data_IF_781520309435
#
_entry.id   IF_781520309435
#
_cell.length_a   1.000
_cell.length_b   1.000
_cell.length_c   1.000
_cell.angle_alpha   90.00
_cell.angle_beta   90.00
_cell.angle_gamma   90.00
#
_symmetry.space_group_name_H-M   'P 1'
#
loop_
_entity.id
_entity.type
_entity.pdbx_description
1 polymer ?
#
# COMPACT_ATOMS: atom_id res chain seq x y z
N UNK A 1 -23.48 -1.95 1.88
CA UNK A 1 -22.92 -1.61 3.72
C UNK A 1 -22.62 -3.30 3.47
N UNK A 2 -21.33 -3.51 3.86
CA UNK A 2 -21.16 -5.17 4.39
C UNK A 2 -21.73 -5.45 5.37
N UNK A 3 -22.97 -6.71 5.50
CA UNK A 3 -23.16 -6.96 6.78
C UNK A 3 -22.42 -8.06 7.70
N UNK A 4 -22.09 -7.54 8.81
CA UNK A 4 -21.48 -8.53 9.69
C UNK A 4 -22.45 -8.81 10.67
N UNK A 5 -22.71 -10.61 11.18
CA UNK A 5 -22.77 -10.90 12.39
C UNK A 5 -22.60 -9.87 13.39
N UNK A 6 -23.16 -9.76 14.16
CA UNK A 6 -22.64 -9.50 15.85
C UNK A 6 -22.20 -10.04 16.64
N UNK A 7 -20.70 -9.80 16.87
CA UNK A 7 -19.85 -10.96 17.93
C UNK A 7 -20.73 -11.58 18.51
N UNK A 8 -20.95 -12.89 19.07
CA UNK A 8 -21.64 -13.61 20.02
C UNK A 8 -21.00 -13.26 21.31
N UNK A 9 -21.68 -12.78 22.59
CA UNK A 9 -21.78 -12.12 24.11
C UNK A 9 -20.52 -12.84 24.87
N UNK A 10 -20.62 -14.30 24.54
CA UNK A 10 -19.08 -15.17 25.46
C UNK A 10 -17.92 -14.53 24.75
N UNK A 11 -17.94 -14.22 23.73
CA UNK A 11 -16.56 -13.93 22.96
C UNK A 11 -16.11 -12.42 23.62
N UNK A 12 -17.10 -11.26 23.92
CA UNK A 12 -16.47 -10.42 24.48
C UNK A 12 -16.21 -10.27 25.77
N UNK A 13 -17.06 -11.49 26.33
CA UNK A 13 -16.57 -12.00 27.95
C UNK A 13 -15.03 -12.73 28.17
N UNK A 14 -15.14 -13.75 27.13
CA UNK A 14 -13.72 -14.46 27.14
C UNK A 14 -12.32 -13.63 27.67
N UNK A 15 -11.35 -13.88 28.68
CA UNK A 15 -10.21 -13.50 28.37
C UNK A 15 -9.32 -13.97 27.51
N UNK A 16 -8.85 -13.08 27.17
CA UNK A 16 -7.04 -13.27 25.61
C UNK A 16 -6.66 -14.60 25.86
N UNK A 17 -6.53 -15.29 26.60
CA UNK A 17 -5.99 -16.59 26.80
C UNK A 17 -6.80 -17.53 26.20
N UNK A 18 -8.05 -17.74 27.11
CA UNK A 18 -9.33 -18.24 26.67
C UNK A 18 -9.23 -18.42 25.14
N UNK A 19 -9.97 -17.46 24.54
CA UNK A 19 -9.58 -16.96 22.67
C UNK A 19 -8.51 -17.73 22.75
N UNK A 20 -7.11 -17.25 22.97
CA UNK A 20 -6.05 -18.26 22.31
C UNK A 20 -6.24 -19.51 22.52
N UNK A 21 -6.51 -20.15 23.55
CA UNK A 21 -6.78 -21.53 22.87
C UNK A 21 -7.72 -22.22 22.60
N UNK A 22 -8.88 -21.55 22.36
CA UNK A 22 -10.28 -21.45 21.36
C UNK A 22 -9.66 -21.90 19.89
N UNK A 23 -9.08 -20.36 19.21
CA UNK A 23 -8.34 -20.51 18.57
C UNK A 23 -7.47 -21.90 18.15
N UNK A 24 -6.39 -22.10 19.20
CA UNK A 24 -5.55 -23.18 18.65
C UNK A 24 -6.05 -24.51 18.93
N UNK A 25 -7.38 -24.46 19.38
CA UNK A 25 -8.21 -26.03 19.20
C UNK A 25 -8.75 -26.00 17.86
N UNK A 26 -9.58 -25.05 17.66
CA UNK A 26 -9.99 -25.08 16.26
C UNK A 26 -8.67 -25.29 15.09
N UNK A 27 -7.98 -24.49 15.24
CA UNK A 27 -6.96 -24.91 14.42
C UNK A 27 -6.34 -26.41 14.45
N UNK A 28 -6.29 -26.81 15.24
CA UNK A 28 -6.20 -28.49 15.57
C UNK A 28 -7.41 -29.69 14.54
N UNK A 29 -8.45 -28.97 14.86
CA UNK A 29 -9.69 -29.45 14.35
C UNK A 29 -9.48 -29.82 12.92
N UNK A 30 -9.37 -28.45 12.54
CA UNK A 30 -9.34 -28.08 10.78
C UNK A 30 -8.31 -28.86 10.59
N UNK A 31 -6.94 -28.30 10.78
CA UNK A 31 -5.57 -28.88 10.14
C UNK A 31 -5.17 -28.11 9.11
N UNK A 32 -4.82 -29.13 7.66
CA UNK A 32 -4.91 -28.36 6.42
C UNK A 32 -5.75 -28.04 5.46
N UNK A 33 -6.75 -28.17 6.13
CA UNK A 33 -8.33 -27.35 5.83
C UNK A 33 -8.19 -26.00 6.05
N UNK A 34 -7.47 -25.62 6.85
CA UNK A 34 -7.51 -23.92 7.26
C UNK A 34 -6.31 -23.42 6.79
N UNK A 35 -6.09 -22.16 6.37
CA UNK A 35 -4.94 -21.40 6.36
C UNK A 35 -5.31 -19.32 6.86
N UNK A 36 -4.11 -19.61 8.02
CA UNK A 36 -4.74 -18.24 8.28
C UNK A 36 -3.14 -17.44 8.18
N UNK A 37 -3.62 -16.24 7.51
CA UNK A 37 -2.89 -15.48 6.87
C UNK A 37 -3.01 -14.15 7.77
N UNK A 38 -1.61 -13.59 8.06
CA UNK A 38 -1.16 -12.12 8.84
C UNK A 38 -0.62 -11.14 8.26
N UNK A 39 -1.09 -9.83 7.65
CA UNK A 39 -0.15 -8.94 7.41
C UNK A 39 0.55 -8.24 8.45
N UNK A 40 1.62 -7.67 7.67
CA UNK A 40 2.15 -7.28 8.88
C UNK A 40 2.32 -6.02 10.32
N UNK A 41 1.09 -5.71 9.44
CA UNK A 41 0.90 -4.30 10.17
C UNK A 41 -0.82 -4.99 11.56
N UNK A 42 -0.54 -6.24 11.65
CA UNK A 42 -1.29 -6.69 12.80
C UNK A 42 -0.40 -6.41 13.67
N UNK A 43 -1.55 -6.34 14.90
CA UNK A 43 -1.23 -6.91 16.02
C UNK A 43 -0.28 -8.38 16.63
N UNK A 44 1.06 -8.02 17.25
CA UNK A 44 1.54 -9.52 17.94
C UNK A 44 0.60 -10.86 17.96
N UNK A 45 -0.41 -10.18 18.93
CA UNK A 45 -1.43 -10.95 19.66
C UNK A 45 -2.56 -12.04 18.19
N UNK A 46 -2.43 -11.12 17.69
CA UNK A 46 -3.14 -11.86 16.13
C UNK A 46 -2.23 -12.13 15.08
N UNK A 47 -0.91 -11.93 14.54
CA UNK A 47 0.05 -12.84 14.30
C UNK A 47 0.66 -13.96 14.74
N UNK A 48 0.50 -13.92 16.28
CA UNK A 48 1.17 -15.47 16.82
C UNK A 48 0.31 -16.76 16.15
N UNK A 49 -1.29 -16.46 15.65
CA UNK A 49 -2.03 -17.74 15.10
C UNK A 49 -2.00 -17.23 13.24
N UNK A 50 -0.91 -16.94 12.80
CA UNK A 50 -1.07 -16.69 11.42
C UNK A 50 0.00 -18.03 11.23
N UNK A 51 -0.47 -18.31 10.05
CA UNK A 51 0.35 -19.67 9.33
C UNK A 51 1.76 -19.05 8.31
N UNK A 52 1.01 -17.80 8.03
CA UNK A 52 2.18 -17.03 6.81
C UNK A 52 1.98 -15.71 7.01
N UNK A 53 2.44 -14.76 7.36
CA UNK A 53 3.02 -13.33 7.55
C UNK A 53 3.15 -12.70 6.19
N UNK A 54 3.28 -11.95 5.60
CA UNK A 54 3.76 -10.69 4.45
C UNK A 54 2.96 -9.71 4.00
N UNK A 55 3.33 -8.86 2.91
CA UNK A 55 2.91 -7.81 2.31
C UNK A 55 1.65 -8.03 1.91
N UNK A 56 0.99 -7.02 1.61
CA UNK A 56 -0.39 -7.75 0.99
C UNK A 56 -0.63 -8.56 -0.47
N UNK A 57 -0.14 -8.34 -1.43
CA UNK A 57 0.20 -9.14 -2.48
C UNK A 57 1.07 -10.56 -2.32
N UNK A 58 2.08 -10.43 -1.81
CA UNK A 58 2.97 -11.24 -1.70
C UNK A 58 1.97 -12.39 -0.66
N UNK A 59 1.57 -11.77 0.22
CA UNK A 59 0.55 -13.06 1.61
C UNK A 59 -0.13 -13.78 0.31
N UNK A 60 -1.45 -12.92 -0.18
CA UNK A 60 -2.34 -13.27 -1.02
C UNK A 60 -1.57 -14.36 -2.28
N UNK A 61 -1.15 -13.82 -2.93
CA UNK A 61 -0.12 -15.03 -3.90
C UNK A 61 0.17 -16.10 -3.47
N UNK A 62 1.13 -16.40 -1.55
CA UNK A 62 1.23 -17.35 -0.96
C UNK A 62 0.61 -18.25 -0.64
N UNK A 63 -0.89 -17.32 -0.02
CA UNK A 63 -1.84 -17.89 -0.24
C UNK A 63 -2.69 -18.99 -0.52
N UNK A 64 -3.05 -18.53 -2.03
CA UNK A 64 -3.42 -19.28 -3.28
C UNK A 64 -2.49 -20.82 -3.79
N UNK A 65 -1.07 -20.77 -3.46
CA UNK A 65 0.28 -21.50 -3.56
C UNK A 65 -0.10 -22.37 -2.45
N UNK A 66 -0.07 -22.40 -1.12
CA UNK A 66 -0.15 -23.20 -0.04
C UNK A 66 -1.69 -23.79 -0.41
N UNK A 67 -2.65 -23.25 -0.39
CA UNK A 67 -4.26 -23.42 -0.30
C UNK A 67 -4.33 -24.64 -2.01
N UNK A 68 -3.90 -24.67 -2.60
CA UNK A 68 -3.66 -25.48 -3.77
C UNK A 68 -2.67 -26.94 -3.08
N UNK A 69 -1.95 -26.53 -2.32
CA UNK A 69 -0.76 -27.47 -1.88
C UNK A 69 -1.55 -28.17 -1.00
N UNK A 70 -2.08 -27.80 0.08
CA UNK A 70 -2.49 -27.95 1.34
C UNK A 70 -3.79 -28.91 0.90
N UNK A 71 -4.58 -28.58 -0.08
CA UNK A 71 -5.83 -28.95 -0.26
C UNK A 71 -7.16 -27.97 0.53
N UNK A 72 -6.64 -26.67 0.98
CA UNK A 72 -7.53 -25.61 1.87
C UNK A 72 -8.63 -25.60 1.33
N UNK A 73 -9.63 -25.79 2.14
CA UNK A 73 -10.68 -25.04 2.27
C UNK A 73 -11.16 -23.23 2.71
N UNK A 74 -10.45 -23.23 3.74
CA UNK A 74 -10.79 -21.88 4.28
C UNK A 74 -9.36 -21.17 4.59
N UNK A 75 -9.57 -20.15 4.43
CA UNK A 75 -8.43 -18.28 4.52
C UNK A 75 -9.10 -18.27 5.55
N UNK A 76 -8.19 -17.37 6.40
CA UNK A 76 -8.66 -16.65 6.89
C UNK A 76 -7.76 -15.51 7.25
N UNK A 77 -7.89 -14.34 6.62
CA UNK A 77 -7.13 -13.07 6.35
C UNK A 77 -7.21 -11.83 7.53
N UNK A 78 -6.01 -12.23 8.64
CA UNK A 78 -5.95 -10.95 9.36
C UNK A 78 -5.36 -9.82 8.69
N UNK A 79 -6.11 -9.29 8.12
CA UNK A 79 -5.65 -7.53 7.51
C UNK A 79 -7.03 -7.03 7.14
N UNK A 80 -7.20 -5.97 5.86
CA UNK A 80 -7.80 -5.08 5.65
C UNK A 80 -9.04 -5.76 4.49
N UNK A 81 -10.13 -5.43 4.03
CA UNK A 81 -10.98 -5.54 3.35
C UNK A 81 -10.20 -6.22 1.71
N UNK A 82 -9.44 -4.99 1.03
CA UNK A 82 -8.92 -4.94 -0.08
C UNK A 82 -8.16 -6.25 -0.33
N UNK A 83 -7.08 -6.85 0.86
CA UNK A 83 -6.86 -7.94 1.00
C UNK A 83 -7.21 -9.01 0.78
N UNK A 84 -8.30 -9.52 1.72
CA UNK A 84 -9.24 -10.30 1.20
C UNK A 84 -9.83 -10.59 0.34
N UNK A 85 -10.44 -9.40 -0.52
CA UNK A 85 -10.41 -9.46 -2.04
C UNK A 85 -9.54 -9.90 -3.20
N UNK A 86 -8.18 -9.33 -2.82
CA UNK A 86 -7.18 -9.85 -3.34
C UNK A 86 -7.10 -11.06 -3.81
N UNK A 87 -6.57 -11.96 -2.18
CA UNK A 87 -6.72 -13.90 -1.85
C UNK A 87 -7.85 -14.30 -2.61
N UNK A 88 -8.90 -13.97 -2.66
CA UNK A 88 -10.27 -14.45 -2.92
C UNK A 88 -10.16 -14.74 -4.73
N UNK A 89 -9.89 -13.60 -4.94
CA UNK A 89 -9.47 -13.37 -7.07
C UNK A 89 -8.54 -14.55 -6.99
N UNK A 90 -7.35 -14.84 -6.67
CA UNK A 90 -6.42 -15.57 -6.65
C UNK A 90 -6.27 -17.19 -6.70
N UNK A 91 -7.45 -17.03 -5.61
CA UNK A 91 -7.39 -19.06 -4.98
C UNK A 91 -8.67 -19.50 -5.77
N UNK A 92 -9.20 -20.55 -6.21
CA UNK A 92 -10.14 -21.33 -6.80
C UNK A 92 -11.45 -21.38 -6.28
N UNK A 93 -12.15 -20.73 -6.60
CA UNK A 93 -13.48 -20.84 -6.38
C UNK A 93 -14.22 -21.76 -5.07
N UNK A 94 -13.40 -22.88 -4.77
CA UNK A 94 -13.69 -23.95 -3.82
C UNK A 94 -13.40 -23.65 -2.79
N UNK A 95 -12.48 -22.33 -2.45
CA UNK A 95 -11.73 -21.81 -1.21
C UNK A 95 -12.34 -20.48 -0.68
N UNK A 96 -12.73 -20.69 0.49
CA UNK A 96 -13.32 -19.36 0.92
C UNK A 96 -12.65 -18.97 1.57
N UNK A 97 -12.17 -17.46 1.84
CA UNK A 97 -11.56 -16.64 2.32
C UNK A 97 -12.57 -15.62 2.76
N UNK A 98 -12.54 -15.06 3.90
CA UNK A 98 -13.24 -15.03 5.40
C UNK A 98 -11.81 -14.19 5.82
N UNK A 99 -12.82 -12.44 6.20
CA UNK A 99 -12.42 -11.63 6.91
C UNK A 99 -12.99 -11.36 8.48
N UNK A 100 -11.78 -11.59 9.23
CA UNK A 100 -12.59 -11.69 10.66
C UNK A 100 -13.47 -10.31 11.52
N UNK A 101 -13.41 -9.24 10.56
CA UNK A 101 -13.86 -8.02 10.27
C UNK A 101 -14.41 -7.27 9.43
N UNK A 102 -15.32 -7.45 9.04
CA UNK A 102 -15.95 -6.48 7.63
C UNK A 102 -15.82 -5.10 7.79
N UNK A 103 -15.85 -5.03 8.62
CA UNK A 103 -15.66 -3.02 8.81
C UNK A 103 -13.99 -2.64 8.86
N UNK A 104 -12.92 -3.86 9.08
CA UNK A 104 -11.55 -3.58 8.61
C UNK A 104 -11.29 -3.17 7.16
N UNK A 105 -10.85 -1.76 7.18
CA UNK A 105 -10.98 -0.82 5.53
C UNK A 105 -9.99 -0.30 5.66
N UNK A 106 -9.56 -0.05 4.63
CA UNK A 106 -8.27 0.99 4.29
C UNK A 106 -8.87 2.34 4.00
N UNK A 107 -8.47 3.11 4.43
CA UNK A 107 -9.03 4.98 4.09
C UNK A 107 -8.76 5.06 2.61
N UNK A 108 -7.24 4.30 2.11
CA UNK A 108 -6.86 5.31 0.60
C UNK A 108 -7.70 3.91 -0.79
N UNK A 109 -7.92 3.35 0.32
CA UNK A 109 -8.74 1.88 -1.03
C UNK A 109 -10.22 2.47 -1.20
N UNK A 110 -10.78 3.32 -0.15
CA UNK A 110 -11.96 4.05 0.13
C UNK A 110 -12.15 5.24 -1.01
N UNK A 111 -10.52 6.31 -1.06
CA UNK A 111 -10.63 7.36 -1.56
C UNK A 111 -10.50 6.96 -2.87
N UNK A 112 -10.66 5.78 -3.70
CA UNK A 112 -11.30 6.23 -5.03
C UNK A 112 -12.34 4.88 -5.23
N UNK A 113 -13.39 5.35 -5.51
CA UNK A 113 -14.74 4.45 -5.21
C UNK A 113 -14.84 4.17 -7.08
N UNK A 114 -15.40 2.98 -7.93
CA UNK A 114 -15.67 2.74 -8.82
C UNK A 114 -16.27 3.90 -10.04
N UNK A 115 -16.99 4.39 -9.42
CA UNK A 115 -18.03 6.16 -10.00
C UNK A 115 -16.69 6.98 -10.38
N UNK A 116 -16.32 7.65 -9.26
CA UNK A 116 -15.64 8.73 -9.16
C UNK A 116 -14.41 8.15 -10.70
N UNK A 117 -13.74 6.85 -10.51
CA UNK A 117 -12.62 6.52 -11.86
C UNK A 117 -13.40 6.46 -13.01
N UNK A 118 -14.25 6.03 -13.16
CA UNK A 118 -15.13 6.52 -14.21
C UNK A 118 -14.94 7.83 -14.86
N UNK A 119 -15.76 8.76 -13.40
CA UNK A 119 -15.71 10.22 -14.01
C UNK A 119 -14.51 10.91 -14.75
N UNK A 120 -13.43 10.63 -13.60
CA UNK A 120 -12.48 11.13 -14.19
C UNK A 120 -12.11 10.23 -15.32
N UNK A 121 -12.09 9.22 -15.63
CA UNK A 121 -11.57 8.23 -17.23
C UNK A 121 -12.12 8.90 -18.14
N UNK A 122 -13.56 9.24 -18.48
CA UNK A 122 -14.02 9.91 -19.53
C UNK A 122 -14.01 11.54 -19.49
N UNK A 123 -13.57 12.46 -18.05
CA UNK A 123 -13.16 13.85 -18.41
C UNK A 123 -11.97 13.48 -18.82
N UNK A 124 -11.02 12.50 -19.08
CA UNK A 124 -9.61 12.36 -19.09
C UNK A 124 -9.39 12.15 -20.56
N UNK A 125 -10.47 11.15 -21.25
CA UNK A 125 -10.88 11.52 -22.25
C UNK A 125 -10.91 12.41 -23.19
N UNK A 126 -12.18 13.21 -22.71
CA UNK A 126 -12.46 14.45 -23.38
C UNK A 126 -11.64 15.75 -23.56
N UNK A 127 -10.61 15.81 -22.36
CA UNK A 127 -9.39 16.42 -21.96
C UNK A 127 -8.43 16.26 -23.18
N UNK A 128 -7.81 15.25 -23.34
CA UNK A 128 -6.89 14.76 -23.77
C UNK A 128 -7.47 13.80 -25.18
N UNK A 129 -8.32 13.78 -26.05
CA UNK A 129 -8.92 13.31 -27.33
C UNK A 129 -7.33 12.75 -28.23
N UNK A 130 -7.78 11.37 -28.16
CA UNK A 130 -6.95 10.56 -29.31
C UNK A 130 -5.14 10.23 -28.35
N UNK A 131 -5.48 10.86 -27.27
CA UNK A 131 -4.16 10.42 -26.14
C UNK A 131 -4.33 8.97 -26.42
N UNK A 132 -3.16 8.27 -25.56
CA UNK A 132 -2.98 7.00 -24.87
C UNK A 132 -3.29 7.13 -23.16
N UNK A 133 -3.89 6.52 -22.29
CA UNK A 133 -3.82 6.12 -21.05
C UNK A 133 -3.45 5.08 -20.38
N UNK A 134 -3.07 4.80 -19.78
CA UNK A 134 -2.81 3.22 -19.13
C UNK A 134 -3.11 3.95 -17.78
N UNK A 135 -4.28 2.88 -16.78
CA UNK A 135 -4.22 3.39 -15.85
C UNK A 135 -3.51 2.19 -15.26
N UNK A 136 -2.84 2.50 -13.85
CA UNK A 136 -2.09 1.81 -13.31
C UNK A 136 -2.83 2.36 -11.49
N UNK A 137 -3.15 0.66 -11.18
CA UNK A 137 -3.55 0.72 -10.02
C UNK A 137 -3.24 0.28 -8.67
N UNK A 138 -2.76 1.01 -7.05
CA UNK A 138 -2.08 0.24 -6.57
C UNK A 138 -2.71 -0.80 -5.50
N UNK A 139 -1.83 -2.11 -5.28
CA UNK A 139 -2.93 -2.99 -4.36
C UNK A 139 -4.11 -2.46 -3.31
N UNK A 140 -3.56 -1.74 -2.62
CA UNK A 140 -4.40 -0.77 -1.92
C UNK A 140 -6.00 -0.53 -2.31
N UNK A 141 -6.50 -0.85 -3.19
CA UNK A 141 -7.64 -0.32 -4.22
C UNK A 141 -8.86 -1.69 -4.04
N UNK A 142 -9.80 -1.38 -4.55
CA UNK A 142 -11.07 -2.62 -4.48
C UNK A 142 -11.16 -3.13 -5.37
N UNK A 143 -11.36 -4.56 -5.48
CA UNK A 143 -11.55 -5.61 -6.65
C UNK A 143 -12.53 -5.06 -8.08
N UNK A 144 -13.50 -3.56 -7.88
CA UNK A 144 -13.90 -3.06 -8.43
C UNK A 144 -13.21 -2.52 -9.40
N UNK A 145 -12.30 -1.72 -8.81
CA UNK A 145 -11.00 -0.61 -9.34
C UNK A 145 -9.83 -1.32 -10.23
N UNK A 146 -9.80 -2.50 -9.34
CA UNK A 146 -8.27 -3.54 -10.30
C UNK A 146 -9.48 -4.00 -11.68
N UNK A 147 -10.51 -4.36 -11.40
CA UNK A 147 -11.38 -4.92 -12.59
C UNK A 147 -11.41 -3.76 -13.67
N UNK A 148 -12.01 -2.41 -13.61
CA UNK A 148 -11.77 -1.57 -14.66
C UNK A 148 -10.22 -1.37 -14.87
N UNK A 149 -9.29 -0.97 -14.14
CA UNK A 149 -7.53 -0.79 -15.18
C UNK A 149 -7.13 -2.12 -15.84
N UNK A 150 -7.95 -3.41 -15.16
CA UNK A 150 -7.35 -4.10 -16.37
C UNK A 150 -8.24 -4.42 -17.75
N UNK A 151 -9.64 -3.64 -17.93
CA UNK A 151 -10.61 -3.71 -18.90
C UNK A 151 -9.93 -2.48 -19.81
N UNK A 152 -9.13 -1.41 -19.33
CA UNK A 152 -8.52 -0.22 -19.88
C UNK A 152 -7.26 -1.05 -20.20
N UNK A 153 -6.90 -2.09 -20.02
CA UNK A 153 -5.67 -2.59 -20.44
C UNK A 153 -3.57 -1.88 -19.33
N UNK A 154 -4.40 -1.49 -18.43
CA UNK A 154 -3.92 -1.28 -17.06
C UNK A 154 -3.29 -2.22 -16.18
N UNK A 155 -2.58 -2.19 -15.43
CA UNK A 155 -1.92 -3.21 -14.36
C UNK A 155 -1.97 -2.70 -12.78
N UNK A 156 -1.92 -3.82 -12.12
CA UNK A 156 -1.85 -3.66 -10.54
C UNK A 156 -0.29 -3.66 -10.23
N UNK A 157 -0.50 -2.76 -9.25
CA UNK A 157 1.26 -2.65 -8.85
C UNK A 157 1.13 -3.00 -7.40
N UNK A 158 1.94 -3.12 -6.35
CA UNK A 158 2.68 -2.80 -5.26
C UNK A 158 3.93 -1.94 -5.07
N UNK A 159 4.12 -1.35 -3.85
CA UNK A 159 5.28 -0.67 -3.51
C UNK A 159 6.67 -0.94 -4.19
N UNK A 160 6.70 -2.50 -3.73
CA UNK A 160 7.77 -2.80 -4.55
C UNK A 160 7.95 -2.97 -5.93
N UNK A 161 7.24 -3.19 -6.55
CA UNK A 161 7.37 -2.87 -8.35
C UNK A 161 6.52 -1.95 -9.10
N UNK A 162 6.70 -0.52 -8.19
CA UNK A 162 5.72 0.65 -8.40
C UNK A 162 6.32 0.80 -9.78
N UNK A 163 7.89 1.38 -9.55
CA UNK A 163 8.60 1.81 -10.73
C UNK A 163 8.85 0.97 -12.13
N UNK A 164 8.38 -0.53 -11.89
CA UNK A 164 8.84 -1.26 -12.83
C UNK A 164 7.21 -1.56 -14.05
N UNK A 165 6.19 -1.24 -13.21
CA UNK A 165 4.77 -1.13 -13.51
C UNK A 165 4.53 0.03 -14.58
N UNK A 166 5.48 1.19 -13.90
CA UNK A 166 5.42 2.30 -14.52
C UNK A 166 6.24 2.57 -15.75
N UNK A 167 6.91 2.15 -15.75
CA UNK A 167 8.02 1.93 -16.82
C UNK A 167 7.43 1.20 -17.83
N UNK A 168 6.64 0.38 -17.69
CA UNK A 168 6.22 -0.83 -18.89
C UNK A 168 4.36 0.00 -19.15
N UNK A 169 3.76 1.14 -18.25
CA UNK A 169 2.57 1.58 -18.34
C UNK A 169 3.23 2.95 -19.59
N UNK A 170 3.86 3.44 -19.15
CA UNK A 170 4.68 4.72 -20.02
C UNK A 170 5.53 4.56 -21.35
N UNK A 171 5.32 3.06 -21.47
CA UNK A 171 5.98 2.56 -22.87
C UNK A 171 4.91 2.17 -23.57
N UNK A 172 3.70 2.05 -23.09
CA UNK A 172 2.48 2.19 -23.69
C UNK A 172 1.57 0.91 -23.11
N UNK A 173 2.06 0.27 -22.18
CA UNK A 173 1.98 -0.71 -21.74
C UNK A 173 1.32 -2.29 -22.44
N UNK A 174 0.39 -2.84 -22.33
CA UNK A 174 -0.14 -4.00 -23.59
C UNK A 174 0.02 -3.46 -24.89
N UNK A 175 0.31 -1.91 -25.78
CA UNK A 175 0.60 -2.21 -26.74
C UNK A 175 1.87 -1.55 -27.17
N UNK A 176 2.72 -1.62 -26.54
CA UNK A 176 3.79 -0.73 -26.77
C UNK A 176 4.59 -0.38 -28.34
N UNK A 177 4.08 -1.10 -29.46
CA UNK A 177 4.05 -0.74 -30.84
C UNK A 177 3.29 0.22 -31.08
N UNK A 178 1.88 1.09 -30.14
CA UNK A 178 1.13 1.87 -31.21
C UNK A 178 2.19 3.18 -30.31
N UNK A 179 3.01 3.22 -29.55
CA UNK A 179 4.11 4.10 -28.83
C UNK A 179 3.67 4.47 -27.06
N UNK A 180 3.97 5.53 -26.73
CA UNK A 180 3.87 5.71 -25.27
C UNK A 180 2.65 6.43 -25.18
N UNK A 181 2.51 6.24 -23.59
CA UNK A 181 1.37 6.52 -23.09
C UNK A 181 1.17 6.90 -21.75
N UNK A 182 0.33 7.64 -21.68
CA UNK A 182 0.41 8.69 -20.18
C UNK A 182 -0.51 7.77 -19.23
N UNK A 183 -0.21 8.23 -17.95
CA UNK A 183 -0.27 7.16 -16.77
C UNK A 183 -1.68 7.89 -16.07
N UNK A 184 -2.80 7.02 -15.77
CA UNK A 184 -3.41 7.41 -14.69
C UNK A 184 -3.04 6.49 -13.32
N UNK A 185 -2.50 7.41 -12.54
CA UNK A 185 -2.13 6.31 -11.35
C UNK A 185 -3.33 6.25 -10.16
N UNK A 186 -3.45 5.63 -9.49
CA UNK A 186 -4.93 5.27 -8.46
C UNK A 186 -4.01 4.29 -7.53
N UNK A 187 -4.65 4.38 -6.70
CA UNK A 187 -5.04 5.72 -5.78
C UNK A 187 -4.25 6.70 -5.11
N UNK A 188 -3.06 6.14 -4.70
CA UNK A 188 -2.10 6.97 -3.89
C UNK A 188 -1.59 7.80 -4.73
N UNK A 189 -1.95 9.06 -4.29
CA UNK A 189 -0.63 10.29 -5.22
C UNK A 189 0.69 9.83 -4.45
N UNK A 190 1.20 9.89 -3.47
CA UNK A 190 2.80 9.71 -2.79
C UNK A 190 3.39 9.04 -3.83
N UNK A 191 3.05 7.66 -3.54
CA UNK A 191 3.19 6.39 -4.63
C UNK A 191 3.51 6.97 -5.93
N UNK A 192 2.83 7.34 -6.50
CA UNK A 192 2.73 7.50 -7.91
C UNK A 192 3.62 8.90 -8.49
N UNK A 193 3.30 9.53 -7.49
CA UNK A 193 4.27 11.06 -7.36
C UNK A 193 6.12 10.65 -7.19
N UNK A 194 6.16 9.96 -5.78
CA UNK A 194 7.85 9.44 -5.55
C UNK A 194 8.27 8.83 -7.25
N UNK A 195 7.18 7.38 -7.79
CA UNK A 195 7.89 6.89 -8.67
C UNK A 195 7.78 8.20 -9.87
N UNK A 196 7.58 8.83 -10.02
CA UNK A 196 7.21 9.43 -11.36
C UNK A 196 8.77 10.44 -11.09
N UNK A 197 8.86 10.71 -9.62
CA UNK A 197 9.91 11.74 -9.57
C UNK A 197 11.17 11.04 -9.58
N UNK A 198 11.60 9.58 -8.86
CA UNK A 198 12.13 8.47 -8.95
C UNK A 198 12.63 8.54 -10.47
N UNK A 199 11.87 8.82 -11.21
CA UNK A 199 12.35 8.74 -12.89
C UNK A 199 12.37 10.13 -14.02
N UNK A 200 12.77 10.89 -13.03
CA UNK A 200 12.94 12.39 -13.43
C UNK A 200 12.26 13.03 -14.29
N UNK A 201 10.81 12.68 -13.90
CA UNK A 201 9.58 13.74 -13.82
C UNK A 201 9.78 14.77 -12.95
N UNK A 202 9.20 16.06 -13.65
CA UNK A 202 9.00 17.02 -12.96
C UNK A 202 7.70 17.12 -11.99
N UNK A 203 7.45 16.99 -10.60
CA UNK A 203 6.51 16.71 -10.13
C UNK A 203 5.74 18.21 -10.02
N UNK A 204 4.53 18.46 -9.40
CA UNK A 204 4.03 19.67 -9.15
C UNK A 204 4.58 20.28 -7.54
N UNK A 205 5.20 19.32 -6.67
CA UNK A 205 6.08 19.76 -5.40
C UNK A 205 7.28 20.17 -5.99
N UNK A 206 7.72 20.07 -6.71
CA UNK A 206 9.54 20.48 -7.39
C UNK A 206 8.36 22.05 -8.15
N UNK A 207 7.92 22.20 -8.60
CA UNK A 207 7.07 23.10 -9.47
C UNK A 207 6.73 24.34 -8.45
N UNK A 208 6.33 24.05 -7.43
CA UNK A 208 6.14 24.49 -6.17
C UNK A 208 7.16 24.85 -5.04
N UNK A 209 8.34 24.43 -5.38
CA UNK A 209 9.42 24.50 -4.39
C UNK A 209 10.31 25.36 -5.32
N UNK A 210 10.47 25.49 -6.74
CA UNK A 210 11.48 25.89 -7.42
C UNK A 210 10.95 27.03 -8.27
N UNK A 211 9.73 27.34 -7.96
CA UNK A 211 9.69 28.71 -8.71
C UNK A 211 9.51 28.28 -10.38
N UNK A 212 10.18 27.61 -10.49
CA UNK A 212 10.01 27.45 -12.14
C UNK A 212 8.92 27.72 -13.12
N UNK A 213 8.27 28.25 -13.85
CA UNK A 213 7.31 28.25 -14.55
C UNK A 213 6.87 27.46 -15.52
N UNK A 214 8.07 27.03 -15.73
CA UNK A 214 7.57 25.65 -16.42
C UNK A 214 6.77 24.70 -15.72
N UNK A 215 5.35 23.96 -16.56
CA UNK A 215 4.68 23.09 -15.60
C UNK A 215 5.15 21.91 -15.68
N UNK A 216 4.84 21.21 -14.49
CA UNK A 216 4.71 19.70 -13.73
C UNK A 216 4.30 18.93 -14.68
N UNK A 217 5.42 17.39 -14.72
CA UNK A 217 4.74 16.66 -15.70
C UNK A 217 3.91 15.64 -15.20
N UNK A 218 3.66 16.05 -13.54
CA UNK A 218 2.51 14.79 -12.93
C UNK A 218 1.36 16.38 -12.35
N UNK A 219 0.29 15.90 -12.74
CA UNK A 219 -0.98 16.78 -12.03
C UNK A 219 -2.26 15.74 -11.18
N UNK A 220 -2.48 16.25 -9.90
CA UNK A 220 -3.34 15.83 -9.34
C UNK A 220 -4.75 15.58 -9.63
N UNK A 221 -5.74 14.57 -9.73
CA UNK A 221 -7.16 14.22 -9.65
C UNK A 221 -7.94 14.58 -8.65
N UNK A 222 -8.23 15.68 -7.89
CA UNK A 222 -9.26 15.23 -6.67
C UNK A 222 -10.70 15.51 -7.69
N UNK A 223 -11.88 14.18 -7.09
CA UNK A 223 -12.85 13.56 -6.97
C UNK A 223 -13.95 14.95 -6.63
N UNK A 224 -13.40 14.91 -5.68
CA UNK A 224 -14.13 15.99 -4.73
C UNK A 224 -14.10 17.31 -5.39
N UNK A 225 -13.34 17.77 -6.51
CA UNK A 225 -13.17 19.26 -6.83
C UNK A 225 -13.13 19.12 -8.76
N UNK A 226 -14.27 18.09 -8.95
CA UNK A 226 -14.39 17.59 -10.35
C UNK A 226 -12.40 17.44 -11.17
N UNK A 227 -11.63 17.00 -10.26
CA UNK A 227 -10.19 16.78 -11.28
C UNK A 227 -9.38 18.21 -10.60
N UNK A 228 -10.02 19.84 -10.20
CA UNK A 228 -9.27 20.41 -9.43
C UNK A 228 -8.41 21.16 -10.23
N UNK A 229 -7.81 20.96 -11.64
CA UNK A 229 -6.94 21.54 -12.18
C UNK A 229 -7.33 22.49 -13.36
N UNK A 230 -6.70 23.21 -13.93
CA UNK A 230 -7.42 23.25 -15.34
C UNK A 230 -6.98 22.64 -16.31
N UNK A 231 -7.88 22.89 -17.76
CA UNK A 231 -7.69 21.72 -18.36
C UNK A 231 -5.91 21.40 -18.96
N UNK A 232 -5.08 22.98 -19.07
CA UNK A 232 -3.78 23.04 -19.70
C UNK A 232 -3.10 21.91 -18.38
N UNK A 233 -2.99 21.83 -17.52
CA UNK A 233 -1.97 21.43 -16.56
C UNK A 233 -2.39 19.41 -17.20
N UNK A 234 -3.67 19.16 -17.05
CA UNK A 234 -3.93 17.98 -17.88
C UNK A 234 -3.24 17.78 -19.04
N UNK A 235 -3.29 18.89 -20.03
CA UNK A 235 -2.29 18.08 -21.34
C UNK A 235 -0.76 18.47 -21.35
N UNK A 236 -0.24 18.95 -20.23
CA UNK A 236 1.10 19.02 -19.79
C UNK A 236 1.69 17.81 -19.42
N UNK A 237 0.78 17.05 -18.26
CA UNK A 237 1.19 16.24 -17.70
C UNK A 237 1.46 14.88 -18.34
N UNK A 238 2.34 14.00 -17.98
CA UNK A 238 2.94 12.83 -18.35
C UNK A 238 1.67 11.52 -17.04
N UNK A 239 1.99 11.87 -16.44
CA UNK A 239 0.79 11.44 -14.76
C UNK A 239 0.08 11.75 -14.54
N UNK A 240 -1.25 11.65 -14.66
CA UNK A 240 -2.43 12.16 -13.74
C UNK A 240 -2.07 11.62 -12.21
N UNK A 241 -2.19 11.83 -11.33
CA UNK A 241 -2.25 11.21 -9.72
C UNK A 241 -3.65 11.08 -9.29
N UNK A 242 -4.28 10.25 -8.88
CA UNK A 242 -5.19 10.44 -8.46
C UNK A 242 -4.96 11.02 -6.47
N UNK A 243 -5.85 12.08 -5.99
CA UNK A 243 -5.53 12.69 -4.70
C UNK A 243 -6.02 11.78 -3.57
N UNK A 244 -6.13 10.56 -3.73
CA UNK A 244 -5.93 9.66 -2.18
C UNK A 244 -4.55 9.64 -1.72
N UNK A 245 -4.42 9.31 -0.62
CA UNK A 245 -3.17 8.66 0.46
C UNK A 245 -3.38 7.77 1.87
N UNK A 246 -2.44 7.33 1.91
CA UNK A 246 -2.56 6.44 3.16
C UNK A 246 -2.19 7.79 4.01
N UNK A 247 -3.19 7.29 5.19
CA UNK A 247 -3.25 8.18 6.53
C UNK A 247 -2.23 7.91 7.27
N UNK A 248 -1.79 6.85 7.13
CA UNK A 248 -0.66 6.26 8.27
C UNK A 248 0.62 7.21 7.88
N UNK A 249 1.12 7.00 6.41
CA UNK A 249 2.16 7.52 6.14
C UNK A 249 2.40 9.10 5.73
N UNK A 250 1.26 9.95 5.68
CA UNK A 250 0.64 11.10 5.43
C UNK A 250 1.08 11.81 7.22
N UNK A 251 1.31 11.40 7.95
CA UNK A 251 1.83 11.69 9.16
C UNK A 251 3.34 12.04 9.29
N UNK A 252 4.17 11.51 8.71
CA UNK A 252 5.15 11.77 8.31
C UNK A 252 5.49 13.76 8.07
N UNK A 253 5.89 14.40 8.13
CA UNK A 253 6.52 15.53 7.94
C UNK A 253 8.35 15.44 7.99
N UNK A 254 8.63 16.53 6.96
CA UNK A 254 9.95 17.27 7.10
C UNK A 254 10.87 17.53 8.36
N UNK A 255 10.08 17.87 9.14
CA UNK A 255 10.32 18.30 10.46
C UNK A 255 10.47 17.42 11.45
N UNK A 256 9.91 15.96 11.01
CA UNK A 256 10.39 14.69 12.11
C UNK A 256 11.75 14.06 11.81
N UNK A 257 12.35 14.04 10.32
CA UNK A 257 13.38 14.14 9.92
C UNK A 257 14.70 14.84 10.10
N UNK A 258 13.93 16.30 10.55
CA UNK A 258 15.30 17.34 10.99
C UNK A 258 15.16 17.01 12.64
N UNK A 259 14.31 16.80 13.20
CA UNK A 259 14.47 16.73 14.81
C UNK A 259 15.55 15.19 14.67
N UNK A 260 15.27 14.26 13.85
CA UNK A 260 15.90 12.62 14.41
C UNK A 260 17.37 13.07 13.83
N UNK A 261 17.68 13.72 13.25
CA UNK A 261 18.88 14.45 12.74
C UNK A 261 19.60 15.06 13.78
N UNK A 262 18.58 16.21 14.19
CA UNK A 262 19.43 16.72 14.97
C UNK A 262 19.50 16.31 17.06
N UNK A 263 18.79 15.43 16.94
CA UNK A 263 19.19 14.60 18.54
C UNK A 263 20.12 13.26 17.89
N UNK A 264 20.19 12.70 16.75
CA UNK A 264 21.02 11.91 16.08
C UNK A 264 21.57 11.98 14.87
N UNK A 265 23.02 12.85 14.68
CA UNK A 265 23.26 13.05 13.79
C UNK A 265 24.17 12.24 12.85
N UNK A 266 24.20 10.70 13.78
CA UNK A 266 24.51 9.62 13.02
C UNK A 266 23.37 8.62 12.23
N UNK A 267 22.19 9.35 12.60
CA UNK A 267 21.35 8.32 12.11
C UNK A 267 20.58 7.76 10.67
N UNK A 268 20.03 6.66 10.41
CA UNK A 268 19.65 6.80 9.37
C UNK A 268 18.71 6.71 9.19
N UNK A 269 17.78 7.30 8.21
CA UNK A 269 16.17 7.49 8.20
C UNK A 269 16.01 6.37 6.96
N UNK A 270 14.94 5.78 7.32
CA UNK A 270 14.60 4.88 6.24
C UNK A 270 12.70 5.06 5.75
N UNK A 271 12.02 4.80 5.08
CA UNK A 271 10.69 5.56 4.77
C UNK A 271 10.39 4.89 3.58
N UNK A 272 9.00 4.35 3.62
CA UNK A 272 7.68 4.16 3.06
C UNK A 272 7.56 4.97 1.82
N UNK A 273 7.44 4.63 0.20
CA UNK A 273 6.90 5.75 -0.76
C UNK A 273 5.73 6.17 -1.01
N UNK A 274 4.80 5.13 -0.01
CA UNK A 274 3.48 6.32 0.64
C UNK A 274 3.68 7.82 1.23
N UNK A 275 5.08 7.87 1.80
CA UNK A 275 5.34 9.35 2.38
C UNK A 275 5.39 10.49 1.29
N UNK A 276 5.27 11.30 1.69
CA UNK A 276 5.06 12.93 1.16
C UNK A 276 6.22 12.78 0.46
N UNK A 277 6.38 13.50 -0.71
CA UNK A 277 7.65 13.66 -1.61
C UNK A 277 8.57 14.75 -0.57
N UNK A 278 8.58 15.46 0.23
CA UNK A 278 9.10 16.31 1.23
C UNK A 278 10.18 15.45 2.28
N UNK A 279 9.21 14.52 2.64
CA UNK A 279 10.20 13.43 3.12
C UNK A 279 10.90 12.62 2.48
N UNK A 280 10.23 11.63 1.79
CA UNK A 280 11.19 10.78 0.62
C UNK A 280 12.20 11.88 0.29
N UNK A 281 12.56 13.04 -0.47
CA UNK A 281 13.31 13.68 -0.78
C UNK A 281 14.73 14.10 0.66
N UNK A 282 14.20 13.84 1.63
CA UNK A 282 15.22 14.01 3.22
C UNK A 282 15.55 12.39 4.21
N UNK A 283 15.11 11.89 3.47
CA UNK A 283 15.41 10.48 4.00
C UNK A 283 16.65 9.95 3.20
N UNK A 284 17.18 8.92 3.93
CA UNK A 284 18.57 8.16 3.23
C UNK A 284 17.98 7.14 2.45
N UNK A 285 16.91 6.90 2.99
CA UNK A 285 16.24 5.35 2.23
C UNK A 285 14.65 5.19 1.98
N UNK A 286 14.29 5.15 0.88
CA UNK A 286 12.95 4.52 1.12
C UNK A 286 12.59 3.33 0.11
N UNK A 287 11.18 2.52 0.55
CA UNK A 287 10.97 1.89 0.01
C UNK A 287 10.55 0.57 0.16
N UNK A 288 9.65 -0.15 -0.05
CA UNK A 288 8.41 -1.19 0.40
C UNK A 288 9.02 -1.61 1.74
N UNK A 289 7.70 -2.16 2.21
CA UNK A 289 7.30 -2.78 3.63
C UNK A 289 9.01 -4.07 3.85
N UNK A 290 9.01 -4.79 2.72
CA UNK A 290 9.33 -5.92 2.80
C UNK A 290 11.27 -5.31 2.36
N UNK A 291 11.40 -4.45 1.55
CA UNK A 291 12.44 -3.97 1.51
C UNK A 291 12.73 -3.28 2.45
N UNK A 292 12.29 -2.59 4.07
CA UNK A 292 12.37 -1.91 5.08
C UNK A 292 12.95 -2.74 6.21
N UNK A 293 12.03 -4.58 6.10
CA UNK A 293 12.40 -5.20 7.04
C UNK A 293 13.62 -5.85 6.57
N UNK A 294 14.13 -6.08 5.46
CA UNK A 294 15.07 -6.57 4.81
C UNK A 294 16.56 -5.82 5.29
N UNK A 295 16.24 -4.51 5.26
CA UNK A 295 17.71 -3.48 5.56
C UNK A 295 17.44 -3.42 6.92
N UNK A 296 16.47 -3.79 7.56
CA UNK A 296 16.93 -3.56 9.36
C UNK A 296 16.88 -4.94 9.71
N UNK A 297 16.74 -5.83 9.17
CA UNK A 297 17.06 -7.11 9.72
C UNK A 297 18.83 -7.42 9.38
N UNK A 298 19.14 -6.94 8.32
CA UNK A 298 20.73 -6.82 7.62
C UNK A 298 21.40 -5.52 8.34
N UNK A 299 21.06 -4.33 8.98
CA UNK A 299 21.48 -3.57 9.77
C UNK A 299 22.25 -3.83 10.88
N UNK A 300 24.21 -3.07 10.68
CA UNK A 300 25.06 -3.02 10.99
C UNK A 300 24.79 -2.98 12.50
N UNK A 301 24.97 -4.23 13.52
CA UNK A 301 25.34 -3.76 15.07
C UNK A 301 25.73 -2.21 15.50
N UNK A 302 24.78 -1.89 16.25
CA UNK A 302 25.64 -0.49 16.72
C UNK A 302 24.72 0.70 16.02
N UNK A 303 24.25 0.68 14.78
CA UNK A 303 23.63 1.32 13.86
C UNK A 303 22.45 2.07 14.79
N UNK A 304 21.95 3.00 14.25
CA UNK A 304 20.64 3.69 14.74
C UNK A 304 19.65 3.80 13.45
N UNK A 305 18.39 3.30 13.32
CA UNK A 305 17.47 3.92 12.37
C UNK A 305 16.16 4.28 13.11
N UNK A 306 15.49 5.53 12.16
CA UNK A 306 14.34 6.04 11.84
C UNK A 306 13.55 6.24 11.21
N UNK A 307 12.49 5.30 11.31
CA UNK A 307 11.25 4.40 10.07
C UNK A 307 10.56 5.14 9.73
N UNK A 308 9.78 5.83 9.17
CA UNK A 308 8.70 5.93 8.58
C UNK A 308 7.62 5.12 7.66
N UNK A 309 7.06 4.41 8.27
CA UNK A 309 6.11 3.31 8.20
C UNK A 309 4.83 2.72 9.18
N UNK A 310 4.46 1.86 9.41
CA UNK A 310 3.13 1.40 10.56
C UNK A 310 4.05 0.94 11.85
N UNK A 311 3.45 1.34 13.11
CA UNK A 311 3.62 1.16 14.27
C UNK A 311 4.16 0.17 14.65
N UNK A 312 3.89 -1.41 14.37
CA UNK A 312 3.44 -2.26 15.07
C UNK A 312 4.72 -3.07 13.99
N UNK A 313 4.81 -3.23 12.94
CA UNK A 313 6.08 -3.42 12.19
C UNK A 313 7.08 -2.66 12.50
N UNK A 314 7.37 -1.47 12.90
CA UNK A 314 8.34 -0.73 12.94
C UNK A 314 8.66 -1.56 14.77
N UNK A 315 8.15 -1.58 15.63
CA UNK A 315 7.62 -2.07 16.97
C UNK A 315 8.17 -3.75 16.71
N UNK A 316 7.73 -4.35 16.12
CA UNK A 316 8.21 -5.98 15.82
C UNK A 316 9.78 -5.81 15.65
N UNK A 317 9.84 -5.19 14.79
CA UNK A 317 11.64 -5.20 13.94
C UNK A 317 12.82 -4.69 14.86
N UNK A 318 12.30 -3.48 15.46
CA UNK A 318 12.64 -3.04 16.60
C UNK A 318 13.56 -4.07 17.94
N UNK A 319 11.95 -4.54 18.04
CA UNK A 319 12.36 -5.89 19.18
C UNK A 319 13.17 -7.11 18.28
N UNK A 320 13.35 -7.60 16.89
CA UNK A 320 14.22 -8.60 16.58
C UNK A 320 15.28 -8.03 16.58
N UNK A 321 15.64 -6.93 16.23
CA UNK A 321 17.15 -6.87 16.04
C UNK A 321 17.85 -5.88 17.42
N UNK A 322 17.07 -5.97 18.40
CA UNK A 322 17.64 -5.88 19.61
C UNK A 322 19.15 -6.29 20.00
N UNK A 323 18.47 -7.43 19.80
CA UNK A 323 20.05 -8.16 20.46
C UNK A 323 21.33 -8.29 19.98
N UNK A 324 20.96 -7.52 18.63
CA UNK A 324 22.30 -7.38 18.05
C UNK A 324 22.72 -5.88 17.93
N UNK A 325 22.27 -4.76 19.07
CA UNK A 325 22.40 -3.65 19.55
C UNK A 325 21.82 -2.82 18.42
N UNK A 326 20.96 -3.14 17.15
CA UNK A 326 20.59 -2.37 16.45
C UNK A 326 19.27 -1.90 16.94
N UNK A 327 19.55 -0.40 16.90
CA UNK A 327 18.52 0.96 17.39
C UNK A 327 17.49 1.42 16.63
N UNK A 328 16.38 0.88 16.56
CA UNK A 328 14.86 1.32 15.46
C UNK A 328 14.01 2.21 16.18
N UNK A 329 13.91 2.94 15.94
CA UNK A 329 12.86 4.08 16.19
C UNK A 329 11.69 4.66 15.21
N UNK A 330 10.88 4.83 15.89
CA UNK A 330 9.79 5.32 15.06
C UNK A 330 10.22 6.83 14.36
N UNK A 331 10.29 7.18 13.17
CA UNK A 331 10.52 8.45 12.77
C UNK A 331 9.71 9.81 12.99
N UNK A 332 7.99 9.41 14.10
CA UNK A 332 7.43 10.16 14.50
C UNK A 332 6.67 9.59 15.63
N UNK A 333 5.94 9.79 16.91
CA UNK A 333 5.27 9.32 17.76
C UNK A 333 4.07 9.61 17.65
N UNK A 334 3.19 9.65 16.60
CA UNK A 334 2.63 9.77 15.84
C UNK A 334 1.47 8.40 15.64
N UNK A 335 1.24 8.41 16.75
CA UNK A 335 -0.04 6.84 16.51
C UNK A 335 -1.16 6.66 15.82
N UNK A 336 -0.73 5.76 14.50
CA UNK A 336 -2.37 5.58 13.63
C UNK A 336 -3.54 5.24 14.79
N UNK A 337 -4.58 5.61 14.87
CA UNK A 337 -6.04 5.46 15.27
C UNK A 337 -6.65 4.84 14.58
#
# INVERSE_FOLDING_TARGET
MLWQPKIPDHYLADDPATIAAQILSRRKELGDRLLILGHHYQQDDVLRHADLTGDSLKLSRMAAEEAARRGTEFIVFCGVHFMAETADILTPSSVQVLLPDLSAGCSMADMAQWDDVNDCWDALQAILPGERIVPITYVNSSAAVKAFVGMQGGACCTSSNAGAVFDWARAGGESPQDGPARILFLPDQHLGRNTAHARGLRTEVDQARDGDPRLAETVLWDPRKDGGAEDDAYRAAEVVLWAGHCSVHRLFRPEHVAAARAEYPDCTVIVHPECAQEVVDLADLAGSTEYILDVLERAEPGSRWFVGTEVHLVTRVAKAVAERNVEVRMLSDCQCL
#
